data_IF_676020130199
#
_entry.id   IF_676020130199
#
_cell.length_a   1.000
_cell.length_b   1.000
_cell.length_c   1.000
_cell.angle_alpha   90.00
_cell.angle_beta   90.00
_cell.angle_gamma   90.00
#
_symmetry.space_group_name_H-M   'P 1'
#
loop_
_entity.id
_entity.type
_entity.pdbx_description
1 polymer ?
#
# COMPACT_ATOMS: atom_id res chain seq x y z
N UNK A 1 -2.26 -5.71 12.07
CA UNK A 1 -1.58 -6.74 12.90
C UNK A 1 -0.46 -7.34 12.38
N UNK A 2 -0.55 -8.14 11.12
CA UNK A 2 0.80 -8.54 10.12
C UNK A 2 1.89 -8.07 10.56
N UNK A 3 1.86 -6.60 10.39
CA UNK A 3 2.48 -5.35 10.24
C UNK A 3 3.32 -5.41 11.58
N UNK A 4 2.33 -5.35 12.67
CA UNK A 4 3.00 -5.42 14.05
C UNK A 4 4.04 -6.75 14.65
N UNK A 5 4.05 -7.77 13.58
CA UNK A 5 5.53 -8.53 13.84
C UNK A 5 7.01 -8.03 13.46
N UNK A 6 6.57 -7.44 12.08
CA UNK A 6 7.85 -6.56 11.67
C UNK A 6 8.62 -5.47 12.16
N UNK A 7 7.37 -4.47 12.78
CA UNK A 7 7.78 -3.63 13.68
C UNK A 7 8.56 -3.49 14.91
N UNK A 8 9.61 -2.78 14.52
CA UNK A 8 10.93 -2.49 15.91
C UNK A 8 9.92 -1.90 17.39
N UNK A 9 9.18 -1.65 16.30
CA UNK A 9 8.42 -0.25 17.83
C UNK A 9 7.10 -0.93 18.16
N UNK A 10 6.44 -2.21 18.02
CA UNK A 10 5.56 -2.74 18.06
C UNK A 10 5.95 -4.31 18.68
N UNK A 11 6.80 -5.20 18.25
CA UNK A 11 7.05 -6.23 18.16
C UNK A 11 8.53 -6.37 19.68
N UNK A 12 7.58 -6.36 20.85
CA UNK A 12 8.68 -6.18 21.80
C UNK A 12 8.56 -7.91 22.05
N UNK A 13 8.63 -8.95 21.51
CA UNK A 13 8.41 -10.55 21.51
C UNK A 13 10.19 -10.49 21.69
N UNK A 14 10.50 -11.95 22.29
CA UNK A 14 11.87 -12.05 22.98
C UNK A 14 11.96 -13.42 22.84
N UNK A 15 11.38 -14.05 21.75
CA UNK A 15 11.73 -15.46 21.07
C UNK A 15 11.97 -15.34 19.07
N UNK A 16 11.52 -16.41 19.43
CA UNK A 16 11.70 -16.53 17.81
C UNK A 16 11.18 -15.90 17.12
N UNK A 17 10.30 -15.02 17.34
CA UNK A 17 9.15 -14.32 16.76
C UNK A 17 9.90 -12.48 16.32
N UNK A 18 11.14 -12.23 17.51
CA UNK A 18 11.46 -10.63 18.37
C UNK A 18 12.90 -10.66 17.75
N UNK A 19 13.13 -9.39 17.89
CA UNK A 19 14.56 -8.88 18.31
C UNK A 19 14.96 -8.74 16.99
N UNK A 20 15.85 -9.61 16.10
CA UNK A 20 16.64 -9.12 14.70
C UNK A 20 15.32 -8.69 13.64
N UNK A 21 15.71 -8.00 13.05
CA UNK A 21 14.74 -8.22 11.66
C UNK A 21 14.56 -9.43 11.34
N UNK A 22 15.32 -10.23 11.18
CA UNK A 22 14.79 -11.70 10.44
C UNK A 22 14.31 -12.44 11.09
N UNK A 23 14.27 -12.26 12.54
CA UNK A 23 13.21 -12.79 13.55
C UNK A 23 11.78 -12.21 13.46
N UNK A 24 11.70 -11.14 13.38
CA UNK A 24 10.14 -10.33 13.14
C UNK A 24 9.68 -10.44 11.85
N UNK A 25 10.28 -10.98 10.40
CA UNK A 25 9.73 -11.61 9.19
C UNK A 25 9.43 -13.08 8.88
N UNK A 26 9.65 -13.30 10.12
CA UNK A 26 9.44 -15.11 10.03
C UNK A 26 8.22 -15.16 10.60
N UNK A 27 7.11 -14.75 11.04
CA UNK A 27 5.81 -14.81 10.74
C UNK A 27 5.18 -14.60 9.89
N UNK A 28 5.88 -13.63 9.16
CA UNK A 28 5.13 -13.25 7.25
C UNK A 28 5.77 -14.59 6.71
N UNK A 29 6.66 -14.81 6.80
CA UNK A 29 7.65 -16.02 5.69
C UNK A 29 6.57 -17.38 5.79
N UNK A 30 6.33 -17.75 7.28
CA UNK A 30 5.35 -18.56 7.51
C UNK A 30 4.24 -18.50 6.97
N UNK A 31 3.70 -17.69 6.92
CA UNK A 31 2.20 -17.07 6.89
C UNK A 31 2.40 -17.16 5.16
N UNK A 32 3.10 -16.09 4.28
CA UNK A 32 2.78 -16.55 3.09
C UNK A 32 3.20 -17.68 2.61
N UNK A 33 3.87 -18.75 2.78
CA UNK A 33 4.13 -20.04 2.87
C UNK A 33 3.05 -21.03 2.64
N UNK A 34 1.97 -20.68 4.12
CA UNK A 34 1.23 -21.46 3.86
C UNK A 34 0.35 -21.24 2.97
N UNK A 35 -0.36 -20.04 3.07
CA UNK A 35 -0.89 -19.64 2.23
C UNK A 35 -0.54 -19.78 0.71
N UNK A 36 0.56 -19.74 0.50
CA UNK A 36 0.90 -20.21 -1.02
C UNK A 36 0.75 -21.95 -1.37
N UNK A 37 0.83 -22.65 -0.05
CA UNK A 37 0.85 -23.93 -0.06
C UNK A 37 -0.82 -24.41 -0.51
N UNK A 38 -1.54 -23.46 0.21
CA UNK A 38 -3.15 -23.84 0.46
C UNK A 38 -3.69 -23.62 -1.22
N UNK A 39 -3.67 -22.31 -1.43
CA UNK A 39 -4.03 -21.83 -3.39
C UNK A 39 -3.17 -22.34 -4.39
N UNK A 40 -1.89 -22.44 -4.10
CA UNK A 40 -1.27 -22.71 -5.33
C UNK A 40 -1.26 -21.97 -6.16
N UNK A 41 -1.04 -21.45 -7.59
CA UNK A 41 -1.13 -21.06 -8.69
C UNK A 41 -2.86 -20.55 -8.79
N UNK A 42 -3.74 -21.13 -8.08
CA UNK A 42 -5.24 -20.62 -8.52
C UNK A 42 -5.80 -19.22 -8.04
N UNK A 43 -4.84 -18.74 -6.94
CA UNK A 43 -4.87 -17.70 -6.66
C UNK A 43 -4.07 -16.74 -6.95
N UNK A 44 -4.27 -15.51 -7.27
CA UNK A 44 -2.99 -14.15 -6.65
C UNK A 44 -2.96 -14.06 -4.94
N UNK A 45 -1.81 -13.64 -4.78
CA UNK A 45 -1.10 -13.05 -3.35
C UNK A 45 -0.83 -11.81 -3.27
N UNK A 46 -1.85 -10.74 -2.99
CA UNK A 46 -1.33 -9.30 -3.18
C UNK A 46 -1.03 -9.34 -1.50
N UNK A 47 0.16 -8.45 -1.35
CA UNK A 47 0.49 -8.11 -0.35
C UNK A 47 0.57 -6.54 -0.14
N UNK A 48 -0.32 -5.92 1.15
CA UNK A 48 -0.40 -4.68 1.71
C UNK A 48 0.47 -4.21 2.69
N UNK A 49 1.91 -3.84 2.25
CA UNK A 49 2.31 -2.42 3.02
C UNK A 49 2.45 -1.06 3.38
N UNK A 50 2.65 -0.90 4.91
CA UNK A 50 2.96 0.75 4.68
C UNK A 50 5.08 0.83 4.43
N UNK A 51 5.26 2.04 3.24
CA UNK A 51 6.38 2.27 2.56
C UNK A 51 6.96 2.45 3.76
N UNK A 52 6.40 3.50 4.89
CA UNK A 52 7.46 3.58 6.23
C UNK A 52 6.14 4.14 7.48
N UNK A 53 6.76 3.55 8.35
CA UNK A 53 5.45 3.65 9.67
C UNK A 53 5.57 5.26 10.20
N UNK A 54 6.37 6.28 9.72
CA UNK A 54 6.21 7.59 10.23
C UNK A 54 6.48 8.14 11.48
N UNK A 55 6.39 7.19 12.36
CA UNK A 55 6.90 7.06 13.85
C UNK A 55 8.49 7.04 14.15
N UNK A 56 8.75 7.65 15.41
CA UNK A 56 9.92 7.67 15.72
C UNK A 56 10.47 5.93 16.05
N UNK A 57 11.82 5.84 15.61
CA UNK A 57 12.34 3.89 15.69
C UNK A 57 11.43 3.32 14.94
N UNK A 58 10.46 3.52 14.21
CA UNK A 58 9.48 2.89 13.21
C UNK A 58 10.45 2.24 12.02
N UNK A 59 9.62 1.28 10.96
CA UNK A 59 10.34 0.42 9.56
C UNK A 59 10.53 2.20 8.84
N UNK A 60 11.37 2.15 8.20
CA UNK A 60 11.48 3.28 7.35
C UNK A 60 11.52 2.59 5.82
N UNK A 61 11.41 3.39 4.68
CA UNK A 61 11.20 2.87 3.41
C UNK A 61 12.64 2.09 3.10
N UNK A 62 13.41 2.48 3.44
CA UNK A 62 14.72 1.63 3.02
C UNK A 62 14.18 0.10 3.77
N UNK A 63 13.93 -0.13 4.74
CA UNK A 63 13.52 -1.26 5.71
C UNK A 63 12.51 -2.22 5.04
N UNK A 64 11.49 -1.31 4.49
CA UNK A 64 10.39 -1.89 3.83
C UNK A 64 10.34 -2.24 2.33
N UNK A 65 11.32 -1.69 1.91
CA UNK A 65 12.14 -1.97 0.52
C UNK A 65 12.91 -3.21 0.76
N UNK A 66 13.70 -3.60 1.61
CA UNK A 66 14.21 -4.87 1.59
C UNK A 66 13.25 -6.01 2.05
N UNK A 67 12.46 -5.73 3.27
CA UNK A 67 11.30 -6.69 3.33
C UNK A 67 10.56 -7.39 1.65
N UNK A 68 10.34 -6.08 1.08
CA UNK A 68 9.42 -6.81 -0.05
C UNK A 68 10.25 -7.00 -0.96
N UNK A 69 11.76 -7.06 -1.56
CA UNK A 69 12.48 -7.82 -2.29
C UNK A 69 12.53 -9.19 -1.54
N UNK A 70 12.62 -9.30 -0.01
CA UNK A 70 12.92 -10.73 0.47
C UNK A 70 11.29 -11.69 0.53
N UNK A 71 10.11 -10.64 0.47
CA UNK A 71 8.92 -11.73 0.17
C UNK A 71 8.22 -11.47 -1.49
N UNK A 72 9.25 -11.08 -2.20
CA UNK A 72 8.58 -10.90 -3.84
C UNK A 72 8.50 -12.26 -4.18
N UNK A 73 9.21 -13.53 -3.64
CA UNK A 73 8.75 -14.53 -4.43
C UNK A 73 7.85 -15.27 -4.35
N UNK A 74 7.04 -14.69 -2.99
CA UNK A 74 5.83 -15.26 -2.35
C UNK A 74 4.87 -14.79 -2.85
N UNK A 75 4.74 -13.68 -3.32
CA UNK A 75 3.68 -12.84 -3.58
C UNK A 75 3.68 -12.26 -5.21
N UNK A 76 2.12 -12.25 -5.75
CA UNK A 76 2.05 -11.90 -6.86
C UNK A 76 1.92 -10.19 -7.38
N UNK A 77 1.64 -9.65 -6.40
CA UNK A 77 1.43 -8.51 -6.19
C UNK A 77 1.70 -7.56 -5.05
N UNK A 78 2.48 -6.55 -5.03
CA UNK A 78 2.75 -5.36 -3.94
C UNK A 78 1.69 -3.99 -3.73
N UNK A 79 0.89 -3.84 -2.84
CA UNK A 79 0.35 -2.68 -2.55
C UNK A 79 0.77 -1.65 -1.27
N UNK A 80 0.97 -0.41 -1.84
CA UNK A 80 1.75 0.28 -1.17
C UNK A 80 1.06 1.48 -1.07
N UNK A 81 1.27 1.77 0.79
CA UNK A 81 0.32 3.14 1.45
C UNK A 81 1.71 3.74 2.38
N UNK A 82 1.36 4.66 3.52
CA UNK A 82 2.21 5.13 4.18
C UNK A 82 1.48 5.18 5.28
N UNK A 83 2.29 5.09 6.42
CA UNK A 83 2.01 5.78 7.93
C UNK A 83 1.24 4.45 8.74
N UNK A 84 0.92 4.52 9.72
CA UNK A 84 0.20 3.91 10.62
C UNK A 84 -0.93 4.50 11.36
N UNK A 85 -1.88 3.35 12.27
CA UNK A 85 -3.22 4.44 12.99
C UNK A 85 -2.58 4.52 14.36
N UNK A 86 -1.54 5.16 14.73
CA UNK A 86 -0.57 5.13 16.04
C UNK A 86 -1.26 6.36 16.41
N UNK A 87 -1.30 7.60 15.59
CA UNK A 87 -1.93 8.88 15.78
C UNK A 87 -2.49 9.57 15.07
N UNK A 88 -2.92 11.05 14.96
CA UNK A 88 -4.18 11.63 13.98
C UNK A 88 -2.99 11.89 12.73
N UNK A 89 -1.73 12.38 13.33
CA UNK A 89 -0.60 12.73 12.30
C UNK A 89 -0.66 11.70 11.55
N UNK A 90 0.21 10.52 11.45
CA UNK A 90 0.23 9.08 10.92
C UNK A 90 -0.63 8.33 9.94
N UNK A 91 -1.99 8.91 11.05
CA UNK A 91 -2.98 8.42 10.26
C UNK A 91 -3.77 9.58 8.91
N UNK A 92 -3.38 10.80 8.57
CA UNK A 92 -3.75 11.47 7.93
C UNK A 92 -2.76 11.08 6.52
N UNK A 93 -1.90 10.35 6.97
CA UNK A 93 -1.36 9.69 5.10
C UNK A 93 -2.00 8.22 5.01
N UNK A 94 -2.15 7.92 5.55
CA UNK A 94 -3.42 6.55 5.33
C UNK A 94 -4.91 7.16 4.71
N UNK A 95 -5.48 8.24 5.31
CA UNK A 95 -6.92 8.78 4.46
C UNK A 95 -6.74 10.12 4.19
N UNK A 96 -5.50 10.50 3.75
CA UNK A 96 -4.89 11.85 2.98
C UNK A 96 -6.35 13.04 3.10
N UNK A 97 -6.48 13.67 3.81
CA UNK A 97 -7.66 14.83 3.66
C UNK A 97 -7.30 15.73 2.41
N UNK A 98 -8.42 16.87 2.70
CA UNK A 98 -8.21 18.04 1.05
C UNK A 98 -7.34 18.75 1.57
N UNK A 99 -6.50 19.28 2.71
CA UNK A 99 -5.37 19.79 2.55
C UNK A 99 -3.87 18.89 2.25
N UNK A 100 -4.04 18.07 2.02
CA UNK A 100 -2.97 17.22 1.62
C UNK A 100 -2.53 16.88 0.18
N UNK A 101 -2.19 17.33 -0.33
CA UNK A 101 -1.93 16.90 -2.04
C UNK A 101 -2.66 15.36 -2.85
N UNK A 102 -2.72 15.33 -3.77
CA UNK A 102 -3.57 14.07 -4.31
C UNK A 102 -2.10 13.12 -4.45
N UNK A 103 -2.41 11.93 -4.36
CA UNK A 103 -1.70 10.98 -4.52
C UNK A 103 0.16 10.97 -3.62
N UNK A 104 -0.41 11.03 -2.43
CA UNK A 104 0.94 11.05 -1.26
C UNK A 104 1.54 10.39 -1.27
N UNK A 105 1.29 8.81 -1.77
CA UNK A 105 1.64 7.45 -1.74
C UNK A 105 2.84 7.43 -2.98
N UNK A 106 2.76 8.30 -4.37
CA UNK A 106 3.02 7.68 -5.73
C UNK A 106 4.27 7.71 -5.66
N UNK A 107 5.38 8.04 -4.66
CA UNK A 107 6.79 8.61 -4.99
C UNK A 107 7.15 7.41 -4.06
N UNK A 108 6.70 6.82 -3.27
CA UNK A 108 6.72 5.54 -2.28
C UNK A 108 6.35 4.06 -3.10
N UNK A 109 5.20 4.37 -3.89
CA UNK A 109 5.25 3.11 -5.25
C UNK A 109 6.05 3.10 -5.79
N UNK A 110 6.53 4.05 -6.87
CA UNK A 110 7.78 4.12 -7.35
C UNK A 110 9.17 3.51 -7.23
N UNK A 111 9.36 4.03 -5.87
CA UNK A 111 10.29 3.05 -4.97
C UNK A 111 10.44 1.75 -5.09
N UNK A 112 9.66 0.95 -4.82
CA UNK A 112 8.83 0.07 -5.08
C UNK A 112 9.43 -0.99 -6.11
N UNK A 113 8.90 -0.11 -7.38
CA UNK A 113 8.74 -0.74 -8.17
C UNK A 113 10.13 -0.57 -9.13
N UNK A 114 10.92 0.09 -8.34
CA UNK A 114 12.31 0.33 -9.15
C UNK A 114 12.87 -0.83 -8.73
N UNK A 115 12.60 -1.03 -7.49
CA UNK A 115 13.32 -2.72 -6.85
C UNK A 115 12.91 -3.79 -6.81
N UNK A 116 11.47 -3.96 -7.64
CA UNK A 116 10.92 -5.53 -7.42
C UNK A 116 10.31 -5.37 -8.97
N UNK A 117 10.02 -7.04 -9.76
CA UNK A 117 9.46 -7.27 -10.81
C UNK A 117 8.59 -7.53 -10.79
N UNK A 118 7.75 -7.81 -9.53
CA UNK A 118 6.25 -7.66 -9.40
C UNK A 118 5.29 -6.48 -9.71
N UNK A 119 4.56 -6.44 -10.38
CA UNK A 119 3.28 -5.34 -10.22
C UNK A 119 3.20 -4.56 -8.75
N UNK A 120 3.44 -3.23 -8.80
CA UNK A 120 2.91 -2.53 -7.49
C UNK A 120 2.06 -1.72 -7.89
N UNK A 121 1.07 -1.58 -6.84
CA UNK A 121 -0.12 -0.42 -7.13
C UNK A 121 -0.02 0.18 -5.70
N UNK A 122 -0.60 1.67 -5.66
CA UNK A 122 -0.41 2.65 -5.00
C UNK A 122 -2.21 3.12 -4.23
N UNK A 123 -1.96 3.95 -3.19
CA UNK A 123 -3.03 4.69 -3.03
C UNK A 123 -3.38 5.91 -2.36
N UNK A 124 -3.94 6.83 -1.81
CA UNK A 124 -3.67 7.58 -1.33
C UNK A 124 -4.57 9.15 -1.85
N UNK A 125 -5.82 9.30 -1.85
CA UNK A 125 -6.56 10.54 -2.35
C UNK A 125 -6.08 10.69 -3.88
N UNK A 126 -6.17 9.66 -4.88
CA UNK A 126 -6.26 9.56 -6.30
C UNK A 126 -7.49 9.64 -6.90
N UNK A 127 -7.50 10.51 -8.10
CA UNK A 127 -9.26 10.83 -8.78
C UNK A 127 -8.21 9.78 -10.02
N UNK A 128 -9.56 10.02 -11.10
CA UNK A 128 -9.36 9.76 -12.25
C UNK A 128 -8.45 9.93 -13.29
N UNK A 129 -8.23 11.52 -13.21
CA UNK A 129 -7.15 11.92 -13.85
C UNK A 129 -5.87 11.65 -13.54
N UNK A 130 -5.63 11.63 -12.06
CA UNK A 130 -3.97 11.23 -11.39
C UNK A 130 -4.24 9.99 -11.86
N UNK A 131 -4.65 8.86 -11.37
CA UNK A 131 -4.77 7.51 -11.98
C UNK A 131 -3.97 7.22 -13.59
N UNK A 132 -4.83 7.76 -14.28
CA UNK A 132 -4.50 7.70 -15.70
C UNK A 132 -2.83 8.09 -15.67
N UNK A 133 -2.50 9.34 -14.96
CA UNK A 133 -1.14 9.65 -15.28
C UNK A 133 -0.26 8.87 -14.65
N UNK A 134 -0.60 8.27 -13.02
CA UNK A 134 0.17 8.08 -12.51
C UNK A 134 0.68 6.57 -13.67
N UNK A 135 -0.75 5.89 -14.33
CA UNK A 135 0.37 4.82 -15.25
C UNK A 135 0.27 5.05 -16.37
N UNK A 136 0.34 6.05 -16.86
CA UNK A 136 0.73 6.20 -17.92
C UNK A 136 2.54 6.58 -18.12
N UNK A 137 2.97 7.50 -17.15
CA UNK A 137 4.30 7.82 -16.77
C UNK A 137 4.89 6.75 -15.96
N UNK A 138 4.61 5.51 -15.60
CA UNK A 138 4.98 3.83 -15.35
C UNK A 138 5.20 4.37 -14.11
N UNK A 139 4.93 5.13 -12.86
CA UNK A 139 5.36 5.25 -11.40
C UNK A 139 4.40 4.35 -10.60
N UNK A 140 3.47 3.24 -10.84
CA UNK A 140 2.78 2.50 -10.60
C UNK A 140 2.50 1.59 -11.43
N UNK A 141 2.14 0.18 -11.71
CA UNK A 141 1.45 -0.36 -12.12
C UNK A 141 -0.23 -0.24 -12.07
N UNK A 142 -1.08 -0.21 -10.84
CA UNK A 142 -2.30 -0.31 -10.42
C UNK A 142 -2.64 0.77 -9.36
N UNK A 143 -3.63 1.09 -9.48
CA UNK A 143 -4.07 2.45 -8.56
C UNK A 143 -5.72 2.08 -7.57
N UNK A 144 -5.30 2.25 -6.44
CA UNK A 144 -6.60 1.77 -5.69
C UNK A 144 -7.35 3.25 -5.73
N UNK A 145 -8.59 3.06 -5.62
CA UNK A 145 -9.79 4.71 -5.28
C UNK A 145 -10.53 4.25 -4.59
N UNK A 146 -10.68 4.05 -3.17
CA UNK A 146 -12.24 3.88 -2.71
C UNK A 146 -13.18 5.11 -2.65
N UNK A 147 -12.74 6.10 -1.96
CA UNK A 147 -13.27 7.40 -1.35
C UNK A 147 -13.98 7.75 -3.02
N UNK A 148 -13.49 8.08 -4.06
CA UNK A 148 -13.90 8.36 -5.57
C UNK A 148 -14.61 7.63 -5.51
N UNK A 149 -14.48 6.41 -5.82
CA UNK A 149 -15.70 5.06 -5.67
C UNK A 149 -16.98 5.19 -4.87
N UNK A 150 -16.58 5.65 -3.88
CA UNK A 150 -18.08 6.07 -2.86
C UNK A 150 -18.62 7.13 -3.67
N UNK A 151 -18.13 8.62 -3.66
CA UNK A 151 -18.57 9.55 -4.55
C UNK A 151 -19.60 9.23 -5.73
N UNK A 152 -18.78 8.62 -6.22
CA UNK A 152 -19.17 8.01 -7.99
C UNK A 152 -19.21 6.65 -8.01
N UNK A 153 -20.11 5.70 -7.66
CA UNK A 153 -20.06 4.19 -8.19
C UNK A 153 -19.94 4.04 -9.37
N UNK A 154 -20.24 4.66 -10.84
CA UNK A 154 -20.09 4.52 -11.95
C UNK A 154 -18.57 5.48 -12.92
N UNK A 155 -17.83 6.14 -12.12
CA UNK A 155 -16.80 6.97 -12.32
C UNK A 155 -15.88 6.00 -13.72
N UNK A 156 -15.51 4.99 -13.20
CA UNK A 156 -14.76 3.81 -13.65
C UNK A 156 -15.86 3.75 -15.23
N UNK A 157 -16.82 3.46 -15.65
CA UNK A 157 -17.75 3.38 -16.84
C UNK A 157 -18.14 5.01 -17.42
N UNK A 158 -18.12 6.03 -16.72
CA UNK A 158 -18.13 7.06 -17.06
C UNK A 158 -16.68 7.29 -17.90
N UNK A 159 -15.31 7.16 -17.47
CA UNK A 159 -14.20 7.55 -17.61
C UNK A 159 -13.93 6.42 -18.86
N UNK A 160 -14.43 5.44 -19.12
CA UNK A 160 -14.55 4.30 -20.22
C UNK A 160 -15.10 5.10 -21.69
N UNK A 161 -15.81 6.11 -21.29
CA UNK A 161 -16.72 6.59 -22.35
C UNK A 161 -15.93 7.93 -22.51
N UNK A 162 -15.28 8.64 -21.93
CA UNK A 162 -14.75 9.46 -22.40
C UNK A 162 -15.75 10.47 -21.58
N UNK A 163 -16.13 10.49 -20.40
CA UNK A 163 -17.69 11.30 -19.83
C UNK A 163 -16.99 11.99 -18.20
N UNK A 164 -15.61 12.09 -18.58
CA UNK A 164 -15.05 12.86 -17.16
C UNK A 164 -15.35 14.00 -16.94
N UNK A 165 -16.48 14.92 -17.38
CA UNK A 165 -16.76 16.17 -16.89
C UNK A 165 -17.93 15.24 -15.73
N UNK A 166 -18.75 14.09 -15.81
CA UNK A 166 -19.80 13.85 -15.62
C UNK A 166 -19.39 13.02 -14.30
N UNK A 167 -17.91 12.92 -13.89
CA UNK A 167 -17.65 12.27 -12.55
C UNK A 167 -17.94 13.06 -11.44
N UNK A 168 -18.56 12.73 -10.35
CA UNK A 168 -18.32 13.22 -9.60
C UNK A 168 -17.32 13.21 -8.49
N UNK A 169 -16.67 14.52 -7.96
CA UNK A 169 -15.40 14.39 -7.53
C UNK A 169 -15.68 14.26 -5.77
N UNK A 170 -14.61 13.53 -5.15
CA UNK A 170 -14.32 13.04 -4.14
C UNK A 170 -13.62 14.43 -2.95
N UNK A 171 -14.44 14.83 -2.69
CA UNK A 171 -13.74 16.04 -1.98
C UNK A 171 -12.96 16.06 -0.55
N UNK A 172 -12.37 14.54 -0.56
CA UNK A 172 -12.32 14.09 0.78
C UNK A 172 -11.95 14.62 1.95
N UNK A 173 -13.19 14.71 2.52
CA UNK A 173 -13.44 15.21 3.93
C UNK A 173 -13.52 14.40 5.00
N UNK A 174 -13.15 13.32 4.76
CA UNK A 174 -13.21 11.77 5.77
C UNK A 174 -14.39 11.55 6.05
N UNK A 175 -15.22 11.67 6.07
CA UNK A 175 -16.54 11.92 6.55
C UNK A 175 -16.91 10.24 6.35
N UNK A 176 -17.14 9.74 4.84
CA UNK A 176 -17.11 8.10 4.96
C UNK A 176 -16.47 7.53 5.86
#
# INVERSE_FOLDING_TARGET
FISDFISPVRNKRTDEYGGSFENRRRFVDELLDAIRAAVGSRMAIEYRLSAEERIKDGLTLEDQVAFAEHIESKIDSLYVSTGVLENDETATYIFPPAYYERGVNVHYARHFKDALSIPVGTVGGIDMALAQKIVDEDRADMVTMLRSLIADPDMVNKARRGDFEDIRPCVRCNTC
#
